data_IF_221703071370
#
_entry.id   IF_221703071370
#
_cell.length_a   1.000
_cell.length_b   1.000
_cell.length_c   1.000
_cell.angle_alpha   90.00
_cell.angle_beta   90.00
_cell.angle_gamma   90.00
#
_symmetry.space_group_name_H-M   'P 1'
#
loop_
_entity.id
_entity.type
_entity.pdbx_description
1 polymer ?
#
# COMPACT_ATOMS: atom_id res chain seq x y z
N UNK A 1 -3.14 55.55 -13.17
CA UNK A 1 -2.55 54.51 -11.80
C UNK A 1 -3.76 54.37 -11.16
N UNK A 2 -5.07 55.22 -11.19
CA UNK A 2 -5.95 54.39 -10.37
C UNK A 2 -6.65 52.90 -10.59
N UNK A 3 -6.97 52.68 -12.76
CA UNK A 3 -7.61 51.70 -13.11
C UNK A 3 -6.50 50.01 -12.63
N UNK A 4 -4.87 50.61 -12.67
CA UNK A 4 -4.12 49.47 -12.72
C UNK A 4 -4.16 48.40 -11.14
N UNK A 5 -4.66 49.72 -10.14
CA UNK A 5 -5.06 48.82 -8.71
C UNK A 5 -5.73 47.94 -8.91
N UNK A 6 -6.77 48.60 -9.45
CA UNK A 6 -8.38 47.89 -9.56
C UNK A 6 -8.01 46.27 -9.88
N UNK A 7 -7.66 46.15 -11.45
CA UNK A 7 -7.78 45.18 -12.15
C UNK A 7 -6.81 44.29 -11.53
N UNK A 8 -5.27 44.78 -10.26
CA UNK A 8 -4.47 43.62 -9.72
C UNK A 8 -5.66 43.18 -8.69
N UNK A 9 -6.39 44.19 -7.70
CA UNK A 9 -7.46 43.46 -6.84
C UNK A 9 -8.39 42.64 -7.23
N UNK A 10 -9.07 42.62 -8.56
CA UNK A 10 -9.77 42.00 -8.93
C UNK A 10 -9.18 40.17 -9.66
N UNK A 11 -7.90 40.24 -10.19
CA UNK A 11 -6.99 39.24 -10.33
C UNK A 11 -6.84 38.38 -9.07
N UNK A 12 -6.76 38.88 -7.99
CA UNK A 12 -6.07 38.66 -6.90
C UNK A 12 -7.37 37.55 -6.34
N UNK A 13 -8.16 38.37 -6.63
CA UNK A 13 -9.98 37.34 -6.31
C UNK A 13 -10.29 36.19 -7.01
N UNK A 14 -10.34 35.97 -8.22
CA UNK A 14 -9.70 34.77 -8.93
C UNK A 14 -9.15 33.97 -8.02
N UNK A 15 -7.91 34.18 -8.05
CA UNK A 15 -7.61 32.60 -7.24
C UNK A 15 -7.87 32.48 -5.91
N UNK A 16 -9.03 32.63 -5.61
CA UNK A 16 -9.07 32.26 -4.34
C UNK A 16 -10.69 31.06 -4.55
N UNK A 17 -10.88 30.95 -5.49
CA UNK A 17 -11.46 29.94 -6.06
C UNK A 17 -11.28 28.69 -7.01
N UNK A 18 -9.98 28.54 -7.06
CA UNK A 18 -9.40 27.21 -7.35
C UNK A 18 -9.45 26.73 -5.85
N UNK A 19 -10.58 26.48 -5.34
CA UNK A 19 -11.51 25.43 -4.51
C UNK A 19 -10.98 23.76 -5.58
N UNK A 20 -10.11 23.09 -4.73
CA UNK A 20 -9.78 21.48 -5.30
C UNK A 20 -10.66 21.33 -5.51
N UNK A 21 -11.80 21.16 -6.16
CA UNK A 21 -12.76 20.40 -6.76
C UNK A 21 -12.37 18.97 -7.34
N UNK A 22 -12.46 18.11 -6.21
CA UNK A 22 -11.40 16.47 -6.22
C UNK A 22 -12.82 15.79 -6.33
N UNK A 23 -13.21 15.41 -7.30
CA UNK A 23 -14.30 14.42 -7.94
C UNK A 23 -13.84 13.38 -6.55
N UNK A 24 -15.35 12.81 -5.92
CA UNK A 24 -15.23 11.67 -5.03
C UNK A 24 -15.13 10.65 -6.05
N UNK A 25 -13.97 10.00 -5.10
CA UNK A 25 -13.42 8.67 -5.76
C UNK A 25 -14.25 7.85 -6.36
N UNK A 26 -14.31 7.32 -7.19
CA UNK A 26 -15.26 5.88 -7.30
C UNK A 26 -14.42 5.39 -7.02
N UNK A 27 -15.45 4.15 -5.71
CA UNK A 27 -14.87 3.21 -5.43
C UNK A 27 -15.45 1.80 -6.46
N UNK A 28 -14.47 1.04 -7.11
CA UNK A 28 -14.60 -0.21 -7.50
C UNK A 28 -15.20 -1.08 -6.39
N UNK A 29 -16.54 -1.45 -6.19
CA UNK A 29 -16.45 -2.27 -5.19
C UNK A 29 -16.84 -3.53 -6.10
N UNK A 30 -15.96 -4.45 -6.27
CA UNK A 30 -15.90 -6.04 -6.39
C UNK A 30 -16.08 -6.31 -5.14
N UNK A 31 -16.74 -7.90 -5.18
CA UNK A 31 -16.49 -8.72 -4.04
C UNK A 31 -14.94 -9.94 -4.43
N UNK A 32 -14.07 -9.07 -4.08
CA UNK A 32 -12.24 -10.24 -3.98
C UNK A 32 -12.41 -10.55 -2.75
N UNK A 33 -12.45 -11.99 -3.33
CA UNK A 33 -12.33 -13.04 -1.83
C UNK A 33 -11.22 -13.16 -1.52
N UNK A 34 -10.53 -12.92 -0.20
CA UNK A 34 -9.36 -13.38 -0.56
C UNK A 34 -8.98 -14.91 0.07
N UNK A 35 -8.24 -15.29 -1.24
CA UNK A 35 -8.04 -16.33 -1.71
C UNK A 35 -7.03 -17.22 -0.78
N UNK A 36 -5.41 -16.10 -0.03
CA UNK A 36 -4.87 -17.09 0.70
C UNK A 36 -4.66 -16.14 2.19
N UNK A 37 -3.92 -16.16 2.98
CA UNK A 37 -3.42 -15.55 3.93
C UNK A 37 -2.38 -16.09 4.94
N UNK A 38 -1.24 -14.98 5.20
CA UNK A 38 -0.56 -15.16 5.85
C UNK A 38 0.17 -14.77 6.78
N UNK A 39 0.60 -14.86 7.90
CA UNK A 39 0.64 -14.35 8.86
C UNK A 39 1.94 -13.86 9.64
N UNK A 40 2.69 -12.50 9.82
CA UNK A 40 3.95 -11.87 10.15
C UNK A 40 3.90 -11.71 11.62
N UNK A 41 4.63 -12.05 11.90
CA UNK A 41 5.01 -11.41 13.29
C UNK A 41 6.14 -10.79 13.69
N UNK A 42 6.68 -9.38 14.18
CA UNK A 42 8.48 -9.01 14.36
C UNK A 42 8.81 -10.37 15.40
N UNK A 43 8.51 -11.40 16.03
CA UNK A 43 9.31 -12.56 17.11
C UNK A 43 8.82 -13.70 15.95
N UNK A 44 8.28 -13.73 14.92
CA UNK A 44 8.01 -14.87 13.96
C UNK A 44 9.38 -15.43 13.44
N UNK A 45 9.19 -16.59 13.10
CA UNK A 45 10.28 -17.30 12.15
C UNK A 45 9.62 -17.61 10.48
N UNK A 46 11.07 -17.36 9.64
CA UNK A 46 10.97 -17.57 8.08
C UNK A 46 10.96 -18.78 8.03
N UNK A 47 11.29 -19.70 8.64
CA UNK A 47 11.03 -21.41 9.13
C UNK A 47 9.73 -21.77 8.81
N UNK A 48 8.36 -20.96 9.64
CA UNK A 48 7.62 -20.98 9.77
C UNK A 48 6.13 -21.51 8.58
N UNK A 49 5.24 -21.86 8.81
CA UNK A 49 4.55 -21.95 7.62
C UNK A 49 3.12 -21.15 7.46
N UNK A 50 3.51 -19.65 8.35
CA UNK A 50 2.82 -18.16 7.76
C UNK A 50 1.72 -18.06 8.43
N UNK A 51 0.96 -19.32 9.41
CA UNK A 51 -0.10 -19.27 10.00
C UNK A 51 -0.23 -18.60 11.35
N UNK A 52 -1.17 -18.21 11.86
CA UNK A 52 -1.61 -17.49 13.22
C UNK A 52 -0.58 -17.77 14.50
N UNK A 53 -0.76 -18.91 14.83
CA UNK A 53 0.00 -19.47 15.87
C UNK A 53 1.57 -19.41 15.37
N UNK A 54 1.95 -19.95 14.23
CA UNK A 54 3.80 -20.10 13.79
C UNK A 54 3.97 -18.54 12.05
N UNK A 55 3.41 -17.68 12.78
CA UNK A 55 3.70 -16.60 11.44
C UNK A 55 4.98 -16.33 11.43
N UNK A 56 5.36 -16.46 10.03
CA UNK A 56 7.01 -15.80 9.59
C UNK A 56 7.03 -14.47 9.77
N UNK A 57 8.35 -14.04 9.56
CA UNK A 57 8.90 -12.98 10.26
C UNK A 57 9.00 -12.14 9.01
N UNK A 58 9.55 -12.16 7.63
CA UNK A 58 10.37 -11.44 6.90
C UNK A 58 9.16 -11.19 5.69
N UNK A 59 8.86 -10.15 4.95
CA UNK A 59 7.81 -9.73 4.01
C UNK A 59 8.28 -10.53 2.72
N UNK A 60 9.29 -10.85 2.81
CA UNK A 60 9.13 -11.48 1.19
C UNK A 60 9.11 -13.05 1.51
N UNK A 61 9.04 -13.69 2.60
CA UNK A 61 8.72 -14.84 2.40
C UNK A 61 7.32 -15.15 2.17
N UNK A 62 6.58 -14.07 3.02
CA UNK A 62 5.28 -13.63 3.13
C UNK A 62 4.41 -13.62 2.10
N UNK A 63 4.76 -13.39 1.20
CA UNK A 63 5.05 -12.50 -0.34
C UNK A 63 4.87 -14.18 -1.39
N UNK A 64 6.05 -14.99 -0.66
CA UNK A 64 6.17 -15.63 -1.17
C UNK A 64 5.35 -16.93 -0.92
N UNK A 65 4.81 -17.49 0.29
CA UNK A 65 3.73 -18.05 0.99
C UNK A 65 2.59 -17.78 -0.18
N UNK A 66 2.17 -16.94 -0.82
CA UNK A 66 1.43 -16.65 -1.29
C UNK A 66 1.21 -17.25 -2.88
N UNK A 67 -0.10 -17.66 -3.26
CA UNK A 67 0.23 -18.35 -4.36
C UNK A 67 -0.05 -17.55 -5.82
N UNK A 68 0.67 -17.22 -6.36
CA UNK A 68 -0.44 -16.72 -7.90
C UNK A 68 -1.79 -17.88 -8.16
N UNK A 69 -2.64 -16.56 -8.93
CA UNK A 69 -3.46 -16.98 -9.95
C UNK A 69 -3.33 -18.41 -10.84
N UNK A 70 -4.67 -18.70 -11.00
CA UNK A 70 -4.11 -20.13 -12.20
C UNK A 70 -4.53 -19.42 -12.97
N UNK A 71 -3.86 -19.80 -14.44
CA UNK A 71 -4.26 -19.25 -16.07
C UNK A 71 -5.86 -19.34 -16.31
N UNK A 72 -6.36 -18.61 -16.82
CA UNK A 72 -7.98 -18.90 -17.61
C UNK A 72 -8.58 -18.76 -16.24
N UNK A 73 -8.49 -18.89 -14.91
CA UNK A 73 -9.46 -18.40 -13.86
C UNK A 73 -9.40 -16.86 -13.04
N UNK A 74 -10.31 -16.78 -12.82
CA UNK A 74 -10.91 -15.11 -12.71
C UNK A 74 -9.43 -14.48 -13.64
N UNK A 75 -8.88 -14.25 -14.67
CA UNK A 75 -8.40 -13.85 -15.68
C UNK A 75 -6.56 -13.79 -14.90
N UNK A 76 -6.30 -15.07 -14.52
CA UNK A 76 -5.09 -15.52 -13.86
C UNK A 76 -4.98 -14.61 -12.16
N UNK A 77 -5.98 -13.87 -11.81
CA UNK A 77 -5.51 -12.84 -10.57
C UNK A 77 -5.47 -14.11 -9.08
N UNK A 78 -5.00 -13.78 -8.49
CA UNK A 78 -5.11 -14.62 -6.98
C UNK A 78 -4.95 -13.24 -6.19
N UNK A 79 -5.53 -13.18 -4.92
CA UNK A 79 -5.85 -12.35 -3.82
C UNK A 79 -5.30 -12.76 -2.68
N UNK A 80 -4.11 -12.33 -2.06
CA UNK A 80 -3.93 -13.13 -1.18
C UNK A 80 -3.11 -11.51 -0.23
N UNK A 81 -3.77 -11.67 1.64
CA UNK A 81 -3.88 -10.57 2.71
C UNK A 81 -2.30 -11.63 3.50
N UNK A 82 -1.65 -10.54 3.43
CA UNK A 82 -0.59 -10.41 4.55
C UNK A 82 -1.00 -10.01 5.66
N UNK A 83 -1.45 -10.39 7.03
CA UNK A 83 -1.88 -10.07 8.37
C UNK A 83 -0.71 -9.71 9.38
N UNK A 84 -0.70 -8.23 9.64
CA UNK A 84 0.66 -8.04 10.57
C UNK A 84 0.33 -8.11 11.90
N UNK A 85 0.42 -9.23 12.87
CA UNK A 85 0.17 -8.99 13.94
C UNK A 85 1.22 -7.81 15.22
N UNK A 86 0.84 -6.97 15.51
CA UNK A 86 0.68 -5.99 17.10
C UNK A 86 2.43 -6.32 17.35
N UNK A 87 2.74 -5.20 16.98
CA UNK A 87 4.25 -4.83 16.74
C UNK A 87 5.03 -3.74 15.82
N UNK A 88 6.61 -3.54 16.56
CA UNK A 88 7.01 -2.76 15.49
C UNK A 88 8.10 -3.53 14.48
N UNK A 89 7.71 -3.33 13.05
CA UNK A 89 8.18 -4.27 12.21
C UNK A 89 9.45 -3.61 11.22
N UNK A 90 11.22 -3.55 11.98
CA UNK A 90 12.27 -2.82 11.95
C UNK A 90 12.35 -3.36 10.40
N UNK A 91 12.22 -2.22 9.58
CA UNK A 91 12.83 -2.52 8.01
C UNK A 91 14.16 -1.28 7.62
N UNK A 92 14.48 -1.99 6.65
CA UNK A 92 16.00 -0.91 6.41
C UNK A 92 15.72 -0.13 5.35
N UNK A 93 14.58 -1.02 4.29
CA UNK A 93 14.46 -0.52 3.12
C UNK A 93 13.02 -0.40 2.64
N UNK A 94 12.03 -0.95 3.76
CA UNK A 94 10.73 -1.15 3.51
C UNK A 94 10.07 -2.59 3.37
N UNK A 95 9.21 -2.83 2.79
CA UNK A 95 7.71 -3.95 2.43
C UNK A 95 7.96 -4.30 0.96
N UNK A 96 9.01 -4.64 0.23
CA UNK A 96 8.23 -4.45 -1.33
C UNK A 96 7.88 -5.77 -2.20
N UNK A 97 6.90 -5.71 -2.73
CA UNK A 97 6.54 -6.46 -3.66
C UNK A 97 7.51 -6.06 -5.26
N UNK A 98 7.91 -6.84 -5.79
CA UNK A 98 8.89 -6.77 -7.15
C UNK A 98 7.70 -7.26 -7.79
N UNK A 99 8.09 -7.17 -9.02
CA UNK A 99 7.06 -7.07 -10.32
C UNK A 99 7.42 -8.60 -10.63
N UNK A 100 8.21 -9.21 -10.35
CA UNK A 100 8.51 -10.44 -10.73
C UNK A 100 7.98 -11.64 -9.38
N UNK A 101 6.98 -10.82 -8.05
CA UNK A 101 7.02 -11.59 -7.27
C UNK A 101 5.02 -11.10 -7.91
N UNK A 102 4.83 -10.54 -8.20
CA UNK A 102 3.49 -9.98 -8.25
C UNK A 102 3.11 -10.75 -9.69
N UNK A 103 3.92 -10.59 -10.88
CA UNK A 103 2.91 -11.28 -11.94
C UNK A 103 4.00 -12.26 -12.50
N UNK A 104 3.81 -13.59 -12.59
CA UNK A 104 4.79 -14.64 -13.75
C UNK A 104 3.80 -15.12 -15.16
N UNK A 105 3.98 -14.49 -16.11
CA UNK A 105 3.21 -14.71 -17.22
C UNK A 105 1.54 -14.05 -17.10
N UNK A 106 0.74 -14.88 -17.54
CA UNK A 106 -0.59 -14.42 -17.50
C UNK A 106 -0.89 -14.73 -16.38
N UNK A 107 -0.56 -15.14 -14.82
CA UNK A 107 -1.08 -14.87 -13.53
C UNK A 107 -0.40 -13.92 -12.82
N UNK A 108 -0.94 -13.50 -11.73
CA UNK A 108 -1.34 -12.25 -11.06
C UNK A 108 -1.01 -12.95 -9.45
N UNK A 109 -0.71 -12.20 -8.86
CA UNK A 109 -0.50 -12.29 -7.29
C UNK A 109 -1.08 -10.78 -6.43
N UNK A 110 -2.06 -10.14 -6.20
CA UNK A 110 -2.29 -9.28 -5.20
C UNK A 110 -2.71 -9.13 -4.20
N UNK A 111 -2.08 -8.49 -3.39
CA UNK A 111 -1.45 -8.71 -2.45
C UNK A 111 -2.07 -7.58 -1.34
N UNK A 112 -3.25 -7.49 -0.83
CA UNK A 112 -3.47 -6.97 0.61
C UNK A 112 -3.01 -6.98 1.59
N UNK A 113 -2.30 -5.69 2.26
CA UNK A 113 -1.59 -5.55 3.64
C UNK A 113 -3.00 -4.96 5.00
N UNK A 114 -2.82 -6.09 5.95
CA UNK A 114 -3.46 -5.58 6.85
C UNK A 114 -2.74 -5.93 8.27
N UNK A 115 -2.92 -4.79 9.17
CA UNK A 115 -2.26 -4.88 11.06
C UNK A 115 -3.67 -5.69 11.74
N UNK A 116 -3.22 -6.35 12.71
CA UNK A 116 -4.42 -6.61 13.67
C UNK A 116 -3.37 -5.89 15.01
N UNK A 117 -4.44 -5.11 15.74
CA UNK A 117 -4.08 -4.14 16.70
C UNK A 117 -3.24 -3.06 16.27
N UNK A 118 -2.14 -2.59 16.69
CA UNK A 118 -1.06 -1.66 17.03
C UNK A 118 -0.02 -2.48 16.10
N UNK A 119 0.05 -1.87 14.97
CA UNK A 119 0.97 -2.14 14.02
C UNK A 119 1.91 -1.23 13.27
N UNK A 120 3.49 -1.02 13.61
CA UNK A 120 4.40 0.08 12.97
C UNK A 120 5.45 -0.80 11.94
N UNK A 121 5.52 -0.16 10.61
CA UNK A 121 6.13 -0.92 9.86
C UNK A 121 7.67 0.65 9.53
N UNK A 122 8.72 0.59 10.04
CA UNK A 122 9.65 1.36 9.72
C UNK A 122 11.35 1.19 10.61
N UNK A 123 12.12 2.14 10.53
CA UNK A 123 13.20 2.39 10.94
C UNK A 123 12.60 2.88 12.78
N UNK A 124 13.99 3.34 13.49
CA UNK A 124 13.98 4.11 14.60
C UNK A 124 14.53 5.44 14.65
N UNK A 125 14.09 6.33 15.57
CA UNK A 125 14.48 8.04 15.47
C UNK A 125 16.20 7.85 15.13
N UNK A 126 16.98 6.88 15.63
CA UNK A 126 18.15 7.02 15.28
C UNK A 126 18.44 6.71 13.62
N UNK A 127 17.84 5.68 12.82
CA UNK A 127 18.02 4.67 12.11
C UNK A 127 16.98 4.54 10.89
N UNK A 128 16.65 5.71 10.32
CA UNK A 128 15.07 5.80 9.64
C UNK A 128 15.80 4.58 8.22
N UNK A 129 14.46 4.13 7.88
CA UNK A 129 14.12 2.92 6.96
C UNK A 129 14.52 3.94 5.63
N UNK A 130 15.06 3.44 4.52
CA UNK A 130 15.44 4.03 3.17
C UNK A 130 14.39 3.69 1.93
N UNK A 131 13.76 5.14 1.72
CA UNK A 131 12.65 4.91 0.34
C UNK A 131 11.43 4.50 1.20
N UNK A 132 10.28 3.34 0.62
CA UNK A 132 9.25 3.33 0.36
C UNK A 132 8.94 2.25 1.58
N UNK A 133 7.80 2.34 2.79
CA UNK A 133 8.03 1.60 3.79
C UNK A 133 7.23 0.41 3.20
N UNK A 134 6.31 0.25 2.29
CA UNK A 134 5.28 -0.69 1.36
C UNK A 134 5.09 -0.03 0.09
N UNK A 135 5.68 -0.86 -0.67
CA UNK A 135 6.11 -0.82 -2.10
C UNK A 135 5.01 -2.04 -2.59
N UNK A 136 4.04 -1.80 -3.00
CA UNK A 136 2.68 -2.98 -3.57
C UNK A 136 2.36 -2.81 -4.95
N UNK A 137 2.55 -3.97 -5.61
CA UNK A 137 1.59 -4.47 -7.11
C UNK A 137 0.05 -4.60 -7.00
N UNK A 138 -0.39 -4.55 -8.22
CA UNK A 138 -1.45 -5.27 -8.38
C UNK A 138 -3.25 -4.49 -8.74
N UNK A 139 -3.77 -5.05 -8.36
CA UNK A 139 -5.07 -4.26 -8.33
C UNK A 139 -5.99 -5.20 -7.36
N UNK A 140 -7.10 -4.48 -6.96
CA UNK A 140 -8.31 -4.60 -6.11
C UNK A 140 -7.29 -4.62 -4.97
N UNK A 141 -6.25 -4.20 -4.47
CA UNK A 141 -5.29 -4.30 -2.95
C UNK A 141 -6.21 -3.97 -2.09
N UNK A 142 -5.86 -3.75 -1.02
CA UNK A 142 -5.82 -2.44 0.08
C UNK A 142 -4.96 -2.60 1.54
N UNK A 143 -4.49 -1.34 1.75
CA UNK A 143 -3.60 -1.34 2.86
C UNK A 143 -4.58 -1.03 3.99
N UNK A 144 -4.43 -1.03 5.04
CA UNK A 144 -5.12 -1.07 6.67
C UNK A 144 -4.75 -0.87 7.90
N UNK A 145 -4.65 -0.42 8.86
CA UNK A 145 -4.74 -0.68 10.42
C UNK A 145 -3.00 -0.56 10.62
N UNK A 146 -2.41 0.16 10.25
CA UNK A 146 -1.00 0.13 10.00
C UNK A 146 -0.70 1.61 9.79
N UNK A 147 0.84 2.09 10.99
CA UNK A 147 1.51 2.68 10.94
C UNK A 147 2.67 2.59 10.14
N UNK A 148 3.06 3.88 9.91
CA UNK A 148 4.21 4.42 8.95
C UNK A 148 5.26 5.28 9.64
N UNK A 149 6.07 4.61 9.76
CA UNK A 149 6.73 5.77 10.81
C UNK A 149 8.40 5.51 10.49
N UNK A 150 9.18 6.83 10.65
CA UNK A 150 10.59 6.89 10.44
C UNK A 150 10.97 5.97 8.92
N UNK A 151 10.94 7.00 7.98
CA UNK A 151 11.07 6.60 6.70
C UNK A 151 11.87 8.07 5.95
N UNK A 152 12.78 7.74 5.15
CA UNK A 152 13.15 9.16 4.59
C UNK A 152 12.88 8.92 3.00
N UNK A 153 11.88 8.08 3.05
CA UNK A 153 11.08 8.60 1.40
C UNK A 153 9.37 8.60 1.78
N UNK A 154 8.34 7.96 0.68
CA UNK A 154 6.87 8.27 0.58
C UNK A 154 6.65 6.70 1.48
N UNK A 155 5.90 6.88 2.32
CA UNK A 155 5.34 6.16 3.31
C UNK A 155 4.84 4.61 2.07
N UNK A 156 3.94 4.99 1.65
CA UNK A 156 3.32 4.07 0.79
C UNK A 156 3.31 4.28 -0.79
N UNK A 157 4.05 3.25 -1.56
CA UNK A 157 4.00 3.48 -3.35
C UNK A 157 3.07 2.46 -3.67
N UNK A 158 1.79 2.47 -4.20
CA UNK A 158 0.75 1.66 -4.65
C UNK A 158 0.96 1.35 -6.22
N UNK A 159 1.77 0.55 -7.33
CA UNK A 159 2.01 0.34 -8.38
C UNK A 159 1.06 -0.30 -9.08
N UNK A 160 0.10 -0.18 -10.07
CA UNK A 160 -0.21 -0.75 -11.58
C UNK A 160 0.61 -0.58 -12.31
N UNK A 161 0.64 -1.89 -12.95
CA UNK A 161 1.74 -1.57 -14.55
C UNK A 161 -0.01 -1.55 -15.36
N UNK A 162 -0.01 0.11 -15.50
CA UNK A 162 -1.08 0.63 -15.90
C UNK A 162 -0.98 0.39 -17.53
N UNK A 163 -0.87 -0.76 -18.09
CA UNK A 163 -1.65 -0.52 -19.28
C UNK A 163 -3.25 -0.10 -19.26
N UNK A 164 -3.34 1.31 -19.12
CA UNK A 164 -4.67 2.33 -19.26
C UNK A 164 -5.74 2.71 -17.88
N UNK A 165 -5.16 3.15 -17.43
CA UNK A 165 -5.96 4.58 -17.15
C UNK A 165 -6.99 3.87 -15.90
N UNK A 166 -6.70 4.33 -14.51
CA UNK A 166 -7.77 4.77 -13.57
C UNK A 166 -6.89 5.33 -12.11
N UNK A 167 -7.70 6.13 -12.03
CA UNK A 167 -6.90 6.79 -10.76
C UNK A 167 -8.08 6.30 -9.58
N UNK A 168 -7.23 5.78 -8.79
CA UNK A 168 -7.51 5.58 -7.04
C UNK A 168 -6.76 6.58 -5.89
N UNK A 169 -8.13 6.80 -5.11
CA UNK A 169 -7.69 7.69 -4.36
C UNK A 169 -7.33 6.95 -3.17
N UNK A 170 -6.26 7.59 -2.45
CA UNK A 170 -5.73 7.24 -1.15
C UNK A 170 -6.20 7.90 -0.38
N UNK A 171 -7.00 7.19 1.12
CA UNK A 171 -7.74 8.03 1.89
C UNK A 171 -6.24 7.83 3.36
N UNK A 172 -5.23 9.25 3.41
CA UNK A 172 -4.28 8.53 4.12
C UNK A 172 -4.78 9.48 6.04
N UNK A 173 -5.72 9.04 6.92
CA UNK A 173 -5.87 9.95 7.71
C UNK A 173 -4.64 9.76 9.01
N UNK A 174 -4.04 11.33 8.99
CA UNK A 174 -3.29 11.55 9.78
C UNK A 174 -3.97 12.10 10.81
N UNK A 175 -4.11 11.43 12.06
CA UNK A 175 -4.55 12.18 13.38
C UNK A 175 -2.96 12.95 13.62
N UNK A 176 -2.52 14.21 13.56
CA UNK A 176 -2.02 15.28 14.52
C UNK A 176 -2.45 15.55 15.99
#
# INVERSE_FOLDING_TARGET
MRYFLLLILLLRLQVLEAQFSIATPVIHQGAYAITDTVYMDPNGSDDAPGTFSEPVRSFDVAVQRLPFGTAGINGGNAYGLILLKEGHYLTTDGFHQFVNTWQNGDVYKNISVEGLGEVTIGGTPEQFSTGHLLQLSGDHIFVRNIKLQYSTGIGILLGTQCSVWSAGSIRIDSKM
#
